data_IF_347068090617
#
_entry.id   IF_347068090617
#
_cell.length_a   1.000
_cell.length_b   1.000
_cell.length_c   1.000
_cell.angle_alpha   90.00
_cell.angle_beta   90.00
_cell.angle_gamma   90.00
#
_symmetry.space_group_name_H-M   'P 1'
#
loop_
_entity.id
_entity.type
_entity.pdbx_description
1 polymer ?
#
# COMPACT_ATOMS: atom_id res chain seq x y z
N UNK A 1 6.84 -7.08 -17.64
CA UNK A 1 5.91 -7.79 -16.81
C UNK A 1 6.33 -7.67 -15.40
N UNK A 2 5.53 -8.29 -14.12
CA UNK A 2 6.15 -8.55 -12.85
C UNK A 2 5.99 -9.44 -12.24
N UNK A 3 6.89 -9.93 -11.49
CA UNK A 3 6.62 -11.49 -11.13
C UNK A 3 6.90 -11.38 -9.16
N UNK A 4 6.16 -11.89 -8.78
CA UNK A 4 6.42 -12.19 -7.48
C UNK A 4 7.22 -13.67 -6.73
N UNK A 5 7.76 -13.40 -5.73
CA UNK A 5 8.63 -14.57 -5.18
C UNK A 5 8.88 -14.97 -3.95
N UNK A 6 9.05 -15.67 -3.49
CA UNK A 6 8.74 -16.19 -2.05
C UNK A 6 10.14 -16.29 -1.46
N UNK A 7 10.07 -15.79 -0.17
CA UNK A 7 11.55 -15.91 -0.04
C UNK A 7 11.78 -17.67 0.56
N UNK A 8 13.24 -17.96 0.36
CA UNK A 8 13.29 -19.44 0.26
C UNK A 8 12.81 -20.53 1.59
N UNK A 9 13.28 -19.29 2.76
CA UNK A 9 12.98 -19.82 4.28
C UNK A 9 12.08 -18.99 4.80
N UNK A 10 11.00 -18.82 6.00
CA UNK A 10 10.15 -18.64 6.35
C UNK A 10 11.12 -17.74 7.36
N UNK A 11 11.01 -16.68 7.74
CA UNK A 11 11.07 -15.44 8.93
C UNK A 11 9.89 -15.10 9.58
N UNK A 12 10.50 -14.68 10.66
CA UNK A 12 9.35 -13.93 12.28
C UNK A 12 8.97 -12.74 10.96
N UNK A 13 7.66 -12.54 10.85
CA UNK A 13 6.85 -11.65 10.48
C UNK A 13 6.91 -10.45 11.29
N UNK A 14 6.75 -9.29 10.12
CA UNK A 14 6.85 -7.82 10.79
C UNK A 14 5.21 -7.40 11.56
N UNK A 15 5.14 -8.40 12.31
CA UNK A 15 3.99 -8.17 13.42
C UNK A 15 4.07 -6.91 14.16
N UNK A 16 3.46 -5.92 13.95
CA UNK A 16 3.07 -4.88 13.92
C UNK A 16 1.96 -4.81 15.56
N UNK A 17 1.21 -5.74 15.60
CA UNK A 17 0.70 -6.42 17.10
C UNK A 17 1.47 -6.07 18.11
N UNK A 18 2.55 -6.47 17.90
CA UNK A 18 3.12 -7.11 19.31
C UNK A 18 3.51 -5.29 20.20
N UNK A 19 4.06 -4.58 19.05
CA UNK A 19 4.48 -3.36 19.17
C UNK A 19 3.24 -2.45 19.87
N UNK A 20 1.47 -2.49 18.73
CA UNK A 20 0.48 -1.72 19.33
C UNK A 20 0.17 -2.00 20.10
N UNK A 21 0.26 -3.18 20.36
CA UNK A 21 -0.54 -3.59 22.06
C UNK A 21 0.56 -3.34 23.18
N UNK A 22 1.58 -2.65 22.52
CA UNK A 22 2.96 -2.92 23.67
C UNK A 22 3.39 -4.35 24.29
N UNK A 23 3.44 -5.50 23.94
CA UNK A 23 3.56 -6.50 24.38
C UNK A 23 5.12 -6.81 24.46
N UNK A 24 5.60 -6.14 23.60
CA UNK A 24 7.09 -6.16 22.77
C UNK A 24 8.18 -5.73 24.02
N UNK A 25 6.96 -5.17 25.01
CA UNK A 25 7.79 -4.52 26.02
C UNK A 25 8.00 -5.75 27.35
N UNK A 26 6.97 -6.88 27.26
CA UNK A 26 6.92 -7.56 28.01
C UNK A 26 8.10 -8.66 27.74
N UNK A 27 7.96 -9.69 28.93
CA UNK A 27 9.58 -10.17 28.95
C UNK A 27 8.95 -11.53 27.72
N UNK A 28 9.84 -12.17 27.28
CA UNK A 28 9.65 -13.17 26.05
C UNK A 28 8.44 -14.36 26.64
N UNK A 29 8.85 -15.20 27.14
CA UNK A 29 7.78 -15.99 28.01
C UNK A 29 6.08 -14.87 27.87
N UNK A 30 6.06 -14.38 27.86
CA UNK A 30 4.43 -13.77 28.19
C UNK A 30 4.23 -12.90 26.96
N UNK A 31 5.01 -13.43 25.72
CA UNK A 31 4.31 -12.94 24.22
C UNK A 31 3.61 -14.05 23.77
N UNK A 32 2.75 -13.77 22.87
CA UNK A 32 2.50 -14.43 21.60
C UNK A 32 3.58 -14.93 20.96
N UNK A 33 3.99 -16.45 20.25
CA UNK A 33 5.16 -16.57 19.20
C UNK A 33 4.93 -16.00 18.34
N UNK A 34 5.76 -15.42 17.94
CA UNK A 34 5.89 -14.43 16.46
C UNK A 34 5.53 -15.01 15.46
N UNK A 35 4.32 -14.30 14.74
CA UNK A 35 3.73 -15.21 13.12
C UNK A 35 5.41 -15.15 12.15
N UNK A 36 5.22 -16.62 11.51
CA UNK A 36 5.70 -16.69 10.84
C UNK A 36 5.78 -16.61 9.43
N UNK A 37 6.01 -16.32 8.35
CA UNK A 37 5.63 -16.35 7.09
C UNK A 37 6.99 -16.25 6.11
N UNK A 38 6.93 -16.77 4.99
CA UNK A 38 7.39 -16.41 3.58
C UNK A 38 7.72 -15.30 3.00
N UNK A 39 8.11 -14.60 3.23
CA UNK A 39 8.31 -12.72 2.95
C UNK A 39 8.29 -12.84 1.20
N UNK A 40 7.34 -12.05 0.61
CA UNK A 40 7.12 -12.44 -0.56
C UNK A 40 7.71 -10.76 -1.29
N UNK A 41 8.24 -10.78 -2.76
CA UNK A 41 8.52 -9.37 -3.20
C UNK A 41 8.58 -9.96 -4.82
N UNK A 42 8.09 -8.43 -5.08
CA UNK A 42 7.70 -8.32 -6.56
C UNK A 42 8.58 -7.39 -7.58
N UNK A 43 9.69 -7.91 -8.25
CA UNK A 43 10.19 -7.28 -9.12
C UNK A 43 9.53 -7.45 -10.70
N UNK A 44 10.20 -6.22 -11.31
CA UNK A 44 9.45 -6.39 -13.07
C UNK A 44 10.17 -7.17 -13.38
N UNK A 45 9.99 -7.90 -14.25
CA UNK A 45 11.10 -8.73 -15.30
C UNK A 45 11.56 -8.10 -16.06
N UNK A 46 12.80 -8.02 -16.78
CA UNK A 46 13.85 -7.14 -17.66
C UNK A 46 12.82 -7.15 -18.75
N UNK A 47 11.64 -5.36 -19.75
CA UNK A 47 11.76 -5.60 -20.74
C UNK A 47 12.93 -5.99 -21.59
N UNK A 48 13.14 -7.00 -22.65
CA UNK A 48 13.98 -7.26 -23.46
C UNK A 48 12.56 -5.87 -24.54
N UNK A 49 14.03 -4.96 -24.53
CA UNK A 49 13.81 -3.64 -25.70
C UNK A 49 12.83 -2.70 -24.84
N UNK A 50 13.97 -1.32 -24.50
CA UNK A 50 13.06 -0.41 -24.73
C UNK A 50 13.87 0.47 -23.27
N UNK A 51 14.57 1.60 -24.61
CA UNK A 51 15.52 2.70 -23.86
C UNK A 51 15.29 3.00 -22.26
N UNK A 52 16.46 3.09 -21.74
CA UNK A 52 16.27 4.29 -20.18
C UNK A 52 15.77 5.53 -21.05
N UNK A 53 15.95 6.12 -21.72
CA UNK A 53 15.34 7.22 -21.98
C UNK A 53 14.20 7.97 -22.65
N UNK A 54 13.40 6.60 -22.96
CA UNK A 54 12.47 6.73 -23.91
C UNK A 54 11.28 7.14 -22.96
N UNK A 55 10.41 8.29 -23.16
CA UNK A 55 9.28 9.30 -22.49
C UNK A 55 8.28 8.27 -21.93
N UNK A 56 8.71 7.42 -20.61
CA UNK A 56 8.02 6.33 -19.73
C UNK A 56 6.26 7.20 -19.59
N UNK A 57 5.50 6.59 -20.61
CA UNK A 57 3.96 6.84 -20.35
C UNK A 57 3.32 6.90 -19.12
N UNK A 58 2.58 7.84 -18.89
CA UNK A 58 2.06 8.03 -17.87
C UNK A 58 1.30 7.21 -17.14
N UNK A 59 1.63 7.36 -15.46
CA UNK A 59 0.85 6.21 -14.69
C UNK A 59 -0.24 5.92 -15.08
N UNK A 60 -0.89 5.15 -15.37
CA UNK A 60 -1.96 4.43 -15.73
C UNK A 60 -3.05 4.55 -15.06
N UNK A 61 -2.09 3.53 -13.57
CA UNK A 61 -3.26 3.29 -12.64
C UNK A 61 -2.00 3.63 -10.76
N UNK A 62 -3.08 4.21 -9.87
CA UNK A 62 -2.54 4.72 -8.93
C UNK A 62 -2.99 4.05 -8.19
N UNK A 63 -2.57 3.53 -6.80
CA UNK A 63 -3.03 2.98 -5.23
C UNK A 63 -3.04 3.66 -4.15
N UNK A 64 -4.35 3.82 -3.80
CA UNK A 64 -4.14 4.92 -2.45
C UNK A 64 -4.82 3.94 -1.30
N UNK A 65 -3.93 3.99 0.05
CA UNK A 65 -5.10 3.45 1.22
C UNK A 65 -4.31 3.22 2.23
N UNK A 66 -3.93 1.84 2.82
CA UNK A 66 -3.59 2.03 4.38
C UNK A 66 -2.26 1.13 4.55
N UNK A 67 -1.84 0.86 5.68
CA UNK A 67 -0.81 0.14 5.53
C UNK A 67 -0.95 -1.35 5.03
N UNK A 68 -1.96 -1.37 4.60
CA UNK A 68 -2.56 -3.32 4.00
C UNK A 68 -1.93 -3.18 2.47
N UNK A 69 -1.79 -1.37 2.04
CA UNK A 69 -0.90 -1.38 0.75
C UNK A 69 0.31 -1.03 1.07
N UNK A 70 0.86 -1.17 1.86
CA UNK A 70 2.09 -1.18 1.88
C UNK A 70 3.16 -2.30 2.73
N UNK A 71 2.14 -3.16 2.79
CA UNK A 71 2.79 -4.51 3.49
C UNK A 71 2.23 -5.71 3.20
N UNK A 72 2.86 -6.90 3.39
CA UNK A 72 2.37 -8.06 2.65
C UNK A 72 3.09 -8.07 1.40
N UNK A 73 3.25 -7.64 0.37
CA UNK A 73 3.46 -7.66 -0.80
C UNK A 73 2.06 -7.18 -1.84
N UNK A 74 0.96 -6.85 -1.19
CA UNK A 74 -0.28 -5.93 -1.85
C UNK A 74 -0.20 -5.27 -3.37
N UNK A 75 1.20 -4.22 -2.87
CA UNK A 75 1.18 -3.52 -4.14
C UNK A 75 2.13 -4.36 -5.11
N UNK A 76 2.80 -5.21 -5.08
CA UNK A 76 3.80 -6.14 -6.00
C UNK A 76 2.33 -7.28 -6.59
N UNK A 77 1.91 -7.73 -5.68
CA UNK A 77 0.91 -8.90 -6.07
C UNK A 77 0.44 -8.24 -7.10
N UNK A 78 -0.56 -7.03 -7.12
CA UNK A 78 -1.19 -5.88 -7.46
C UNK A 78 -0.94 -5.68 -8.99
N UNK A 79 0.48 -4.76 -8.97
CA UNK A 79 1.01 -4.79 -10.43
C UNK A 79 1.27 -6.43 -10.96
N UNK A 80 1.71 -7.52 -10.48
CA UNK A 80 1.62 -9.19 -10.95
C UNK A 80 0.27 -9.48 -11.59
N UNK A 81 -0.85 -8.64 -10.92
CA UNK A 81 -2.33 -9.17 -11.52
C UNK A 81 -2.61 -8.44 -12.52
N UNK A 82 -2.36 -7.23 -12.75
CA UNK A 82 -2.78 -6.33 -13.76
C UNK A 82 -1.71 -6.16 -14.71
N UNK A 83 -0.58 -6.79 -14.66
CA UNK A 83 0.36 -6.54 -15.58
C UNK A 83 0.93 -5.35 -15.92
N UNK A 84 0.66 -4.41 -15.09
CA UNK A 84 1.16 -3.01 -15.43
C UNK A 84 1.72 -2.71 -14.34
N UNK A 85 2.53 -1.29 -14.04
CA UNK A 85 2.97 -0.44 -13.08
C UNK A 85 2.03 -0.03 -12.32
N UNK A 86 1.85 0.28 -11.38
CA UNK A 86 1.00 0.75 -10.31
C UNK A 86 1.56 1.55 -9.30
N UNK A 87 1.60 3.01 -9.01
CA UNK A 87 2.29 3.52 -8.60
C UNK A 87 1.24 4.15 -7.43
N UNK A 88 2.11 3.57 -5.88
CA UNK A 88 1.97 3.52 -4.54
C UNK A 88 1.48 5.09 -4.00
N UNK A 89 0.39 5.37 -3.55
CA UNK A 89 0.36 6.58 -2.66
C UNK A 89 0.09 6.02 -1.53
N UNK A 90 -0.23 5.05 -0.89
CA UNK A 90 -1.02 4.97 0.30
C UNK A 90 0.09 5.37 1.90
N UNK A 91 -0.70 5.28 2.98
CA UNK A 91 -0.29 6.02 4.05
C UNK A 91 -0.51 5.00 5.21
N UNK A 92 0.01 4.56 5.86
CA UNK A 92 0.14 4.12 7.28
C UNK A 92 -0.45 5.25 7.95
N UNK A 93 -1.92 4.61 8.93
CA UNK A 93 -1.92 5.38 9.77
C UNK A 93 -3.38 7.11 9.83
N UNK A 94 -3.90 6.90 8.15
CA UNK A 94 -4.27 7.86 7.63
C UNK A 94 -5.66 8.17 7.51
N UNK A 95 -6.45 6.69 8.63
CA UNK A 95 -7.74 6.24 8.06
C UNK A 95 -8.36 5.78 7.15
N UNK A 96 -9.63 6.10 6.70
CA UNK A 96 -10.08 5.70 5.66
C UNK A 96 -9.51 6.79 4.63
N UNK A 97 -9.90 8.36 4.98
CA UNK A 97 -9.26 9.47 3.78
C UNK A 97 -7.93 9.97 4.11
N UNK A 98 -6.78 9.73 4.71
CA UNK A 98 -6.01 10.13 4.46
C UNK A 98 -4.86 10.38 3.79
N UNK A 99 -5.14 8.84 2.68
CA UNK A 99 -4.23 8.96 1.49
C UNK A 99 -4.57 9.07 0.33
N UNK A 100 -6.31 9.27 0.44
CA UNK A 100 -7.03 10.09 -0.57
C UNK A 100 -6.53 11.25 -0.71
N UNK A 101 -6.81 11.76 -0.10
CA UNK A 101 -6.64 13.56 0.57
C UNK A 101 -5.27 13.91 0.32
N UNK A 102 -4.28 13.02 0.36
CA UNK A 102 -3.16 13.31 0.14
C UNK A 102 -2.71 13.50 -1.33
N UNK A 103 -3.56 12.42 -2.00
CA UNK A 103 -3.26 11.91 -3.47
C UNK A 103 -3.91 12.85 -3.96
N UNK A 104 -5.24 13.35 -3.59
CA UNK A 104 -6.09 14.61 -4.62
C UNK A 104 -5.47 15.93 -4.70
N UNK A 105 -4.51 15.86 -3.44
CA UNK A 105 -4.48 17.59 -3.48
C UNK A 105 -2.83 17.37 -4.04
N UNK A 106 -1.95 16.33 -4.18
CA UNK A 106 -0.96 16.18 -5.36
C UNK A 106 -0.63 16.89 -6.56
N UNK A 107 0.53 16.97 -6.98
CA UNK A 107 1.05 17.58 -8.52
C UNK A 107 0.43 16.02 -9.12
N UNK A 108 0.81 14.60 -8.99
CA UNK A 108 0.46 13.78 -9.55
C UNK A 108 -0.91 13.68 -9.83
N UNK A 109 -1.91 14.03 -9.04
CA UNK A 109 -3.58 14.13 -9.61
C UNK A 109 -3.36 15.18 -10.16
N UNK A 110 -3.08 16.51 -10.10
CA UNK A 110 -3.35 17.87 -10.99
C UNK A 110 -2.59 17.96 -12.23
N UNK A 111 -1.28 17.41 -12.54
CA UNK A 111 -0.62 17.53 -13.83
C UNK A 111 -0.82 16.29 -14.40
N UNK A 112 -0.45 15.24 -13.76
CA UNK A 112 -0.08 13.87 -14.24
C UNK A 112 -1.89 12.80 -14.23
N UNK A 113 -3.12 12.79 -14.05
CA UNK A 113 -3.82 11.98 -13.09
C UNK A 113 -3.97 10.50 -13.68
N UNK A 114 -3.80 9.73 -12.80
CA UNK A 114 -4.13 8.50 -13.97
C UNK A 114 -5.41 7.74 -14.22
N UNK A 115 -5.33 7.34 -14.91
CA UNK A 115 -6.36 6.75 -15.45
C UNK A 115 -7.51 5.78 -14.52
N UNK A 116 -6.96 5.07 -13.43
CA UNK A 116 -7.50 4.43 -12.29
C UNK A 116 -6.75 4.63 -11.35
N UNK A 117 -7.19 5.06 -10.30
CA UNK A 117 -7.46 5.08 -8.93
C UNK A 117 -7.69 3.52 -8.28
N UNK A 118 -6.79 2.95 -7.94
CA UNK A 118 -7.70 1.93 -7.09
C UNK A 118 -7.65 2.16 -5.07
N UNK A 119 -8.54 2.19 -4.75
CA UNK A 119 -8.52 2.53 -3.11
C UNK A 119 -9.07 1.70 -1.94
N UNK A 120 -7.47 1.37 -1.63
CA UNK A 120 -7.75 0.31 -0.31
C UNK A 120 -8.09 0.95 0.46
N UNK A 121 -9.59 -0.01 1.33
CA UNK A 121 -9.90 0.10 2.56
C UNK A 121 -10.29 -0.50 3.82
N UNK A 122 -9.86 -0.67 5.16
CA UNK A 122 -9.81 -1.89 5.63
C UNK A 122 -12.05 -1.79 6.04
N UNK A 123 -12.65 -2.51 6.08
CA UNK A 123 -14.19 -1.86 6.81
C UNK A 123 -13.86 -1.52 8.00
N UNK A 124 -13.00 -1.83 9.12
CA UNK A 124 -13.03 -1.30 10.30
C UNK A 124 -12.97 0.19 9.99
N UNK A 125 -12.33 0.88 8.86
CA UNK A 125 -12.51 2.73 8.92
C UNK A 125 -13.56 2.72 8.44
N UNK A 126 -14.30 2.14 7.65
CA UNK A 126 -16.09 2.91 7.72
C UNK A 126 -16.94 2.85 8.78
N UNK A 127 -16.42 2.12 9.93
CA UNK A 127 -17.24 2.46 10.93
C UNK A 127 -16.87 3.45 12.11
N UNK A 128 -15.86 3.87 12.01
CA UNK A 128 -14.97 5.19 12.96
C UNK A 128 -15.87 6.38 12.65
N UNK A 129 -16.11 6.97 14.09
CA UNK A 129 -16.32 8.63 13.38
C UNK A 129 -15.52 8.94 12.38
N UNK A 130 -16.47 9.84 11.76
CA UNK A 130 -16.14 11.04 10.69
C UNK A 130 -15.62 11.96 11.06
N UNK A 131 -14.23 12.35 11.48
CA UNK A 131 -13.31 13.40 11.55
C UNK A 131 -13.70 14.81 10.33
N UNK A 132 -13.80 15.83 11.50
CA UNK A 132 -14.14 16.76 10.90
C UNK A 132 -13.09 17.45 9.16
N UNK A 133 -12.03 16.95 9.47
CA UNK A 133 -11.37 16.99 7.95
C UNK A 133 -11.62 15.80 6.86
N UNK A 134 -12.08 14.96 7.63
CA UNK A 134 -12.67 13.52 6.50
C UNK A 134 -14.54 14.37 6.30
N UNK A 135 -14.92 14.79 6.92
CA UNK A 135 -15.92 15.28 6.38
C UNK A 135 -15.74 16.52 5.50
N UNK A 136 -15.16 17.36 5.54
CA UNK A 136 -14.75 18.75 4.84
C UNK A 136 -13.97 17.83 3.65
N UNK A 137 -13.41 16.70 3.44
CA UNK A 137 -12.69 15.96 1.88
C UNK A 137 -13.89 15.53 1.57
N UNK A 138 -15.07 14.67 2.49
CA UNK A 138 -16.24 13.93 1.61
C UNK A 138 -17.07 14.90 0.97
N UNK A 139 -17.28 16.35 1.60
CA UNK A 139 -18.22 17.06 1.31
C UNK A 139 -17.84 17.74 -0.08
N UNK A 140 -16.58 17.72 0.03
CA UNK A 140 -15.64 18.54 -1.32
C UNK A 140 -15.44 17.49 -2.48
N UNK A 141 -15.47 16.18 -2.11
CA UNK A 141 -15.02 15.05 -3.34
C UNK A 141 -15.34 15.29 -4.72
N UNK A 142 -14.20 15.25 -5.68
CA UNK A 142 -14.13 15.42 -6.91
C UNK A 142 -15.39 14.29 -7.94
#
# INVERSE_FOLDING_TARGET
>A
TFRTRAAPAESEGPGDLLRLMSLDRLPDAWRPAADRLRVESTTPEAAASGGLLDEAPAPEIALIGSSYSLNGNFHGRLQQALRGTVVNFAQAGGGFAGSARAFFASPAWRETPPRVVIWEAPERALGQPIGPEEAAFLAGFP
#
